data_IF_687131845127
#
_entry.id   IF_687131845127
#
_cell.length_a   1.000
_cell.length_b   1.000
_cell.length_c   1.000
_cell.angle_alpha   90.00
_cell.angle_beta   90.00
_cell.angle_gamma   90.00
#
_symmetry.space_group_name_H-M   'P 1'
#
loop_
_entity.id
_entity.type
_entity.pdbx_description
1 polymer ?
#
# COMPACT_ATOMS: atom_id res chain seq x y z
N UNK A 1 -5.55 -11.28 4.19
CA UNK A 1 -4.39 -12.25 3.95
C UNK A 1 -3.96 -13.14 2.70
N UNK A 2 -2.73 -13.05 2.73
CA UNK A 2 -2.73 -13.46 1.46
C UNK A 2 -1.39 -14.46 1.59
N UNK A 3 -1.70 -15.46 1.13
CA UNK A 3 -0.97 -17.10 1.74
C UNK A 3 -0.03 -17.35 -0.07
N UNK A 4 1.15 -17.00 0.34
CA UNK A 4 2.12 -17.63 -0.75
C UNK A 4 2.84 -18.50 -0.26
N UNK A 5 3.58 -19.37 -0.33
CA UNK A 5 3.74 -21.22 0.11
C UNK A 5 3.80 -21.28 1.41
N UNK A 6 3.13 -20.96 1.60
CA UNK A 6 3.36 -21.33 3.28
C UNK A 6 2.98 -19.93 4.37
N UNK A 7 3.61 -18.81 3.64
CA UNK A 7 4.08 -17.07 4.17
C UNK A 7 2.99 -16.60 4.06
N UNK A 8 2.19 -16.45 5.48
CA UNK A 8 0.89 -15.62 5.45
C UNK A 8 1.51 -13.79 5.76
N UNK A 9 1.29 -13.34 4.59
CA UNK A 9 1.69 -11.89 4.75
C UNK A 9 0.34 -10.72 5.12
N UNK A 10 0.50 -10.48 6.24
CA UNK A 10 -0.54 -10.03 6.95
C UNK A 10 -1.40 -8.65 6.03
N UNK A 11 -0.20 -7.83 6.53
CA UNK A 11 -0.29 -6.82 5.60
C UNK A 11 0.63 -6.09 4.79
N UNK A 12 0.16 -4.87 3.44
CA UNK A 12 1.42 -4.11 2.80
C UNK A 12 1.12 -3.03 3.34
N UNK A 13 2.79 -2.20 4.29
CA UNK A 13 2.47 -0.72 4.50
C UNK A 13 2.41 -0.05 3.17
N UNK A 14 2.07 0.98 3.02
CA UNK A 14 2.49 2.18 1.64
C UNK A 14 2.71 3.40 2.71
N UNK A 15 3.99 3.96 2.48
CA UNK A 15 4.05 5.32 3.10
C UNK A 15 5.05 5.39 1.85
N UNK A 16 5.63 7.48 2.07
CA UNK A 16 6.12 8.24 1.25
C UNK A 16 7.66 8.09 1.34
N UNK A 17 8.01 7.49 0.31
CA UNK A 17 9.42 7.03 0.37
C UNK A 17 10.30 8.67 0.21
N UNK A 18 11.36 9.13 1.38
CA UNK A 18 11.96 9.67 1.31
C UNK A 18 13.45 9.67 1.02
N UNK A 19 13.66 8.71 -0.04
CA UNK A 19 15.28 8.40 -0.19
C UNK A 19 15.46 7.54 0.71
N UNK A 20 15.17 7.09 2.07
CA UNK A 20 15.42 5.53 2.93
C UNK A 20 16.11 4.63 2.06
N UNK A 21 16.91 4.09 2.83
CA UNK A 21 17.42 2.84 2.11
C UNK A 21 16.53 1.80 2.62
N UNK A 22 16.14 1.06 1.44
CA UNK A 22 14.62 -0.31 1.74
C UNK A 22 13.77 0.05 2.32
N UNK A 23 12.77 -0.36 1.73
CA UNK A 23 11.14 -0.27 2.04
C UNK A 23 10.63 -1.16 2.64
N UNK A 24 11.71 -1.98 3.85
CA UNK A 24 11.29 -3.27 4.53
C UNK A 24 9.94 -4.16 3.85
N UNK A 25 9.68 -4.21 2.92
CA UNK A 25 8.95 -5.02 1.85
C UNK A 25 7.51 -3.84 1.89
N UNK A 26 7.16 -3.23 2.35
CA UNK A 26 6.39 -1.82 1.66
C UNK A 26 6.30 -1.50 0.41
N UNK A 27 5.36 -1.02 -0.05
CA UNK A 27 5.08 -0.37 -1.36
C UNK A 27 5.79 1.71 -0.86
N UNK A 28 6.86 1.75 -1.54
CA UNK A 28 7.42 3.12 -0.97
C UNK A 28 6.44 4.13 -2.49
N UNK A 29 6.03 4.92 -2.33
CA UNK A 29 5.94 6.48 -2.86
C UNK A 29 6.90 7.70 -3.25
N UNK A 30 7.72 7.63 -3.98
CA UNK A 30 8.81 8.45 -4.32
C UNK A 30 8.37 10.16 -4.17
N UNK A 31 7.58 10.02 -5.54
CA UNK A 31 6.96 11.24 -5.28
C UNK A 31 5.82 12.00 -4.69
N UNK A 32 6.37 13.39 -4.11
CA UNK A 32 4.94 14.23 -3.04
C UNK A 32 3.78 14.19 -3.76
N UNK A 33 3.58 14.77 -4.63
CA UNK A 33 2.57 15.15 -5.75
C UNK A 33 1.68 13.66 -5.42
N UNK A 34 2.50 12.62 -6.27
CA UNK A 34 1.82 11.46 -5.74
C UNK A 34 1.32 10.94 -4.52
N UNK A 35 2.09 10.68 -3.46
CA UNK A 35 1.68 10.59 -2.18
C UNK A 35 0.53 11.38 -1.54
N UNK A 36 0.48 13.19 -1.86
CA UNK A 36 -0.84 13.35 -1.77
C UNK A 36 -2.22 13.26 -2.41
N UNK A 37 -1.57 12.78 -3.68
CA UNK A 37 -2.77 12.01 -4.48
C UNK A 37 -3.54 10.68 -3.69
N UNK A 38 -2.61 10.06 -3.87
CA UNK A 38 -2.84 8.58 -2.40
C UNK A 38 -3.54 9.30 -1.39
N UNK A 39 -2.83 9.79 -0.65
CA UNK A 39 -3.78 10.70 0.88
C UNK A 39 -5.40 10.87 0.31
N UNK A 40 -5.17 11.64 -0.94
CA UNK A 40 -7.06 12.03 -0.95
C UNK A 40 -7.74 11.02 -1.33
N UNK A 41 -7.03 10.20 -2.30
CA UNK A 41 -7.81 8.80 -2.59
C UNK A 41 -8.42 7.93 -1.26
N UNK A 42 -7.06 7.75 -0.36
CA UNK A 42 -7.64 6.70 1.06
C UNK A 42 -8.72 7.53 1.46
N UNK A 43 -8.33 8.90 1.90
CA UNK A 43 -9.52 9.87 2.61
C UNK A 43 -11.24 9.49 1.89
N UNK A 44 -11.09 9.40 0.62
CA UNK A 44 -12.25 9.54 -0.20
C UNK A 44 -12.98 8.20 -0.06
N UNK A 45 -12.40 6.95 0.14
CA UNK A 45 -12.64 5.58 0.42
C UNK A 45 -13.10 5.11 1.96
N UNK A 46 -12.20 6.07 2.76
CA UNK A 46 -12.60 5.86 4.32
C UNK A 46 -14.43 6.71 4.60
N UNK A 47 -14.08 8.00 4.08
CA UNK A 47 -15.52 8.65 3.96
C UNK A 47 -16.75 7.55 3.24
N UNK A 48 -16.53 6.92 2.00
CA UNK A 48 -16.97 5.92 1.17
C UNK A 48 -17.66 4.96 2.58
N UNK A 49 -16.51 4.69 3.81
CA UNK A 49 -17.01 3.50 4.66
C UNK A 49 -16.23 1.91 4.55
N UNK A 50 -15.74 2.50 3.14
CA UNK A 50 -14.47 1.00 2.93
C UNK A 50 -13.61 0.92 4.05
N UNK A 51 -13.50 -0.11 4.33
CA UNK A 51 -12.39 -0.27 5.80
C UNK A 51 -11.03 -1.00 5.39
N UNK A 52 -11.65 -1.85 4.13
CA UNK A 52 -10.27 -2.99 3.47
C UNK A 52 -10.36 -2.66 2.02
N UNK A 53 -9.19 -3.02 1.82
CA UNK A 53 -8.73 -2.77 0.04
C UNK A 53 -8.52 -4.02 0.12
N UNK A 54 -9.09 -5.09 -0.94
CA UNK A 54 -8.26 -6.02 -1.76
C UNK A 54 -6.88 -6.05 -1.91
N UNK A 55 -6.08 -6.70 -1.78
CA UNK A 55 -5.07 -6.82 -2.01
C UNK A 55 -4.96 -7.89 -3.95
N UNK A 56 -4.60 -7.80 -4.85
CA UNK A 56 -4.49 -8.46 -6.32
C UNK A 56 -2.93 -8.78 -6.51
N UNK A 57 -2.26 -9.87 -6.51
CA UNK A 57 -1.26 -10.20 -7.17
C UNK A 57 -1.17 -11.21 -8.20
N UNK A 58 -0.58 -10.19 -9.16
CA UNK A 58 -0.67 -11.19 -10.91
C UNK A 58 0.63 -11.10 -10.95
N UNK A 59 1.29 -12.45 -11.35
CA UNK A 59 2.03 -12.80 -12.37
C UNK A 59 1.99 -13.03 -13.80
N UNK A 60 3.04 -12.43 -14.46
CA UNK A 60 2.30 -12.41 -15.93
C UNK A 60 3.05 -12.82 -16.55
#
# INVERSE_FOLDING_TARGET
MVSIEGNTRGDFGIHFDANIPGTAGCLGIVDNANWQQFQRLMATYQRAGLRTIPLIVAYF
#
